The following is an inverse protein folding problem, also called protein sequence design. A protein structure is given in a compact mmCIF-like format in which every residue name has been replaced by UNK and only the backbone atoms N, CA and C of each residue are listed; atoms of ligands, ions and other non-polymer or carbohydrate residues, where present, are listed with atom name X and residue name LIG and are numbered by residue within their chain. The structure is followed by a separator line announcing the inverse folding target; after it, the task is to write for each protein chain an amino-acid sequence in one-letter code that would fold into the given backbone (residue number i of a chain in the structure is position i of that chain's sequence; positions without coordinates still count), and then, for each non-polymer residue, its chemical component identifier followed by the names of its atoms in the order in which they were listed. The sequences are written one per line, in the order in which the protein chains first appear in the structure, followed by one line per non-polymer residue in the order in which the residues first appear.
data_IF_646404443700
#
_entry.id   IF_646404443700
#
_cell.length_a   1.000
_cell.length_b   1.000
_cell.length_c   1.000
_cell.angle_alpha   90.00
_cell.angle_beta   90.00
_cell.angle_gamma   90.00
#
_symmetry.space_group_name_H-M   'P 1'
#
loop_
_entity.id
_entity.type
_entity.pdbx_description
1 polymer ?
#
# COMPACT_ATOMS: atom_id res chain seq x y z
N UNK A 1 7.46 -30.84 93.66
CA UNK A 1 8.04 -29.42 93.49
C UNK A 1 7.89 -29.18 92.38
N UNK A 2 7.22 -28.16 91.94
CA UNK A 2 7.03 -26.98 91.31
C UNK A 2 7.69 -27.07 89.97
N UNK A 3 7.05 -26.25 89.05
CA UNK A 3 6.47 -25.00 89.16
C UNK A 3 5.87 -24.58 87.49
N UNK A 4 4.91 -23.84 87.62
CA UNK A 4 4.28 -23.22 86.43
C UNK A 4 4.90 -21.93 86.29
N UNK A 5 5.53 -21.79 84.52
CA UNK A 5 5.91 -20.60 84.19
C UNK A 5 4.78 -21.05 82.65
N UNK A 6 3.96 -20.62 82.01
CA UNK A 6 3.58 -19.04 81.36
C UNK A 6 4.14 -18.72 80.44
N UNK A 7 3.91 -18.76 79.39
CA UNK A 7 4.72 -18.34 78.35
C UNK A 7 3.58 -17.98 76.50
N UNK A 8 3.55 -16.83 76.75
CA UNK A 8 2.08 -15.73 75.80
C UNK A 8 2.73 -16.44 74.31
N UNK A 9 1.10 -16.60 73.90
CA UNK A 9 0.92 -17.09 72.46
C UNK A 9 1.15 -15.77 71.56
N UNK A 10 2.57 -15.61 70.79
CA UNK A 10 2.58 -14.80 69.93
C UNK A 10 1.64 -15.18 68.60
N UNK A 11 0.72 -14.11 68.53
CA UNK A 11 0.02 -14.24 66.45
C UNK A 11 0.70 -13.44 65.83
N UNK A 12 1.40 -14.41 65.32
CA UNK A 12 2.35 -14.30 63.98
C UNK A 12 1.04 -13.46 62.94
N UNK A 13 1.18 -12.20 62.64
CA UNK A 13 0.27 -11.76 61.73
C UNK A 13 1.19 -11.99 60.15
N UNK A 14 -0.14 -12.73 59.91
CA UNK A 14 0.63 -13.17 58.01
C UNK A 14 0.20 -11.69 57.23
N UNK A 15 0.97 -11.30 56.95
CA UNK A 15 1.03 -9.90 55.76
C UNK A 15 0.76 -10.72 54.56
N UNK A 16 -0.27 -10.90 54.01
CA UNK A 16 -0.01 -11.68 52.58
C UNK A 16 0.27 -10.50 51.79
N UNK A 17 1.68 -10.55 51.09
CA UNK A 17 1.79 -9.76 49.96
C UNK A 17 0.95 -10.21 48.73
N UNK A 18 -0.12 -9.32 48.18
CA UNK A 18 -0.88 -9.41 46.64
C UNK A 18 0.09 -9.01 45.73
N UNK A 19 0.47 -10.07 45.42
CA UNK A 19 1.92 -10.02 44.11
C UNK A 19 0.88 -9.51 42.58
N UNK A 20 0.45 -8.77 42.45
CA UNK A 20 -0.36 -7.97 41.37
C UNK A 20 0.52 -8.19 40.30
N UNK A 21 0.54 -9.36 39.60
CA UNK A 21 1.40 -9.92 38.21
C UNK A 21 0.64 -8.43 37.21
N UNK A 22 1.08 -7.93 36.86
CA UNK A 22 0.97 -7.26 35.73
C UNK A 22 1.59 -7.23 34.61
N UNK A 23 0.37 -7.82 33.90
CA UNK A 23 0.89 -7.98 32.37
C UNK A 23 1.03 -7.59 31.64
N UNK A 24 2.02 -7.52 31.01
CA UNK A 24 2.49 -6.54 29.85
C UNK A 24 1.13 -6.53 29.19
N UNK A 25 0.71 -5.06 29.44
CA UNK A 25 0.10 -4.33 28.26
C UNK A 25 0.61 -4.51 26.58
N UNK A 26 0.14 -5.10 25.81
CA UNK A 26 0.94 -5.08 24.33
C UNK A 26 0.63 -3.37 24.24
N UNK A 27 1.83 -3.06 24.32
CA UNK A 27 1.61 -1.52 23.29
C UNK A 27 0.81 -1.55 22.37
N UNK A 28 -0.22 -0.81 22.30
CA UNK A 28 -1.13 -0.67 21.42
C UNK A 28 0.12 0.27 20.24
N UNK A 29 0.24 -0.63 19.23
CA UNK A 29 1.28 0.30 18.32
C UNK A 29 0.35 1.51 17.65
N UNK A 30 0.53 2.87 18.20
CA UNK A 30 -0.50 3.80 17.48
C UNK A 30 -0.59 3.85 16.69
N UNK A 31 -1.60 3.41 15.43
CA UNK A 31 -1.51 3.41 14.10
C UNK A 31 -1.29 5.17 13.58
N UNK A 32 -0.36 5.45 13.32
CA UNK A 32 -0.38 6.57 12.67
C UNK A 32 -1.50 7.00 11.40
N UNK A 33 -2.42 7.01 11.59
CA UNK A 33 -3.73 7.50 10.52
C UNK A 33 -3.05 8.96 10.07
N UNK A 34 -2.42 8.70 9.22
CA UNK A 34 -1.87 9.73 8.05
C UNK A 34 -3.36 10.09 7.60
N UNK A 35 -3.58 11.54 7.93
CA UNK A 35 -4.96 12.06 7.65
C UNK A 35 -5.08 12.36 5.93
N UNK A 36 -6.34 12.48 5.60
CA UNK A 36 -6.27 13.08 3.84
C UNK A 36 -5.79 14.03 3.32
N UNK A 37 -5.40 15.25 4.48
CA UNK A 37 -4.57 16.18 3.92
C UNK A 37 -3.63 16.08 3.93
N UNK A 38 -2.68 14.91 4.75
CA UNK A 38 -1.25 14.86 4.49
C UNK A 38 -1.18 13.68 3.12
N UNK A 39 -2.19 12.73 2.87
CA UNK A 39 -2.00 12.04 1.79
C UNK A 39 -2.03 13.11 0.25
N UNK A 40 -3.31 13.97 0.57
CA UNK A 40 -3.07 14.36 -0.47
C UNK A 40 -1.93 15.68 -1.06
N UNK A 41 -1.36 16.07 0.60
CA UNK A 41 0.27 16.95 0.37
C UNK A 41 1.01 16.36 -0.13
N UNK A 42 1.77 15.02 0.24
CA UNK A 42 2.23 14.09 -0.34
C UNK A 42 2.76 13.58 -1.35
N UNK A 43 0.75 13.54 -2.62
CA UNK A 43 0.74 13.05 -3.48
C UNK A 43 0.57 13.49 -4.45
N UNK A 44 0.28 15.33 -3.98
CA UNK A 44 -0.07 16.42 -5.61
C UNK A 44 1.39 16.90 -5.72
N UNK A 45 1.77 15.93 -6.96
CA UNK A 45 3.00 16.77 -7.99
C UNK A 45 2.89 16.38 -9.20
N UNK A 46 3.38 16.96 -10.24
CA UNK A 46 3.34 17.57 -11.49
C UNK A 46 4.65 16.08 -11.64
N UNK A 47 4.92 15.43 -11.19
CA UNK A 47 6.52 14.31 -11.24
C UNK A 47 5.42 13.29 -12.00
N UNK A 48 5.72 13.28 -13.21
CA UNK A 48 5.82 12.29 -14.57
C UNK A 48 6.63 11.02 -14.81
N UNK A 49 6.33 9.55 -14.53
CA UNK A 49 7.28 8.59 -14.41
C UNK A 49 6.60 7.58 -15.68
N UNK A 50 7.21 7.35 -16.61
CA UNK A 50 6.90 6.44 -17.24
C UNK A 50 7.57 5.05 -16.80
N UNK A 51 6.52 4.18 -16.61
CA UNK A 51 6.94 3.13 -15.47
C UNK A 51 6.24 2.02 -16.14
N UNK A 52 7.23 1.14 -17.20
CA UNK A 52 6.61 -0.61 -17.55
C UNK A 52 6.54 -1.73 -16.54
N UNK A 53 5.60 -1.44 -15.88
CA UNK A 53 5.09 -2.35 -14.59
C UNK A 53 5.27 -3.71 -15.38
N UNK A 54 5.07 -4.01 -16.65
CA UNK A 54 5.37 -5.99 -17.08
C UNK A 54 6.35 -5.94 -17.34
N UNK A 55 7.53 -4.59 -17.70
CA UNK A 55 9.07 -4.84 -17.37
C UNK A 55 9.95 -5.45 -15.92
N UNK A 56 8.78 -4.68 -14.72
CA UNK A 56 9.22 -4.74 -13.67
C UNK A 56 8.74 -5.98 -13.11
N UNK A 57 7.41 -6.54 -13.73
CA UNK A 57 7.34 -7.56 -13.22
C UNK A 57 7.79 -8.95 -13.81
N UNK A 58 8.30 -8.79 -14.69
CA UNK A 58 9.10 -10.19 -15.50
C UNK A 58 10.82 -10.23 -15.10
N UNK A 59 11.54 -8.77 -14.46
CA UNK A 59 12.64 -8.24 -13.95
C UNK A 59 12.62 -9.17 -12.58
N UNK A 60 11.71 -8.80 -11.57
CA UNK A 60 11.84 -9.37 -10.68
C UNK A 60 11.12 -11.01 -10.25
N UNK A 61 10.67 -11.64 -11.23
CA UNK A 61 10.07 -13.04 -11.66
C UNK A 61 12.23 -13.37 -11.93
N UNK A 62 12.37 -13.09 -13.14
CA UNK A 62 13.58 -13.57 -13.45
C UNK A 62 14.82 -13.47 -12.21
N UNK A 63 14.71 -12.12 -11.65
CA UNK A 63 15.94 -11.96 -10.67
C UNK A 63 15.44 -13.10 -9.62
N UNK A 64 14.60 -13.71 -9.29
CA UNK A 64 14.35 -14.57 -8.12
C UNK A 64 14.88 -15.79 -8.73
N UNK A 65 14.49 -16.43 -9.70
CA UNK A 65 14.48 -17.36 -10.93
C UNK A 65 16.79 -17.43 -10.90
N UNK A 66 17.66 -16.32 -11.55
CA UNK A 66 18.71 -16.46 -11.52
C UNK A 66 19.52 -16.11 -9.99
N UNK A 67 18.85 -16.01 -9.16
CA UNK A 67 19.61 -15.89 -8.19
C UNK A 67 18.59 -16.17 -6.69
N UNK A 68 18.04 -17.27 -6.40
CA UNK A 68 16.84 -17.76 -5.48
C UNK A 68 18.06 -18.01 -4.29
N UNK A 69 18.82 -18.07 -4.31
CA UNK A 69 19.76 -17.35 -3.01
C UNK A 69 20.66 -16.91 -2.43
N UNK A 70 20.49 -15.43 -3.18
CA UNK A 70 20.90 -14.92 -2.95
C UNK A 70 20.52 -14.15 -1.61
N UNK A 71 21.71 -13.52 -0.77
CA UNK A 71 21.44 -13.20 0.56
C UNK A 71 20.55 -11.38 0.24
N UNK A 72 19.41 -10.78 0.78
CA UNK A 72 18.59 -9.81 0.58
C UNK A 72 19.83 -8.39 0.62
N UNK A 73 20.55 -8.31 1.64
CA UNK A 73 21.62 -7.29 1.75
C UNK A 73 22.56 -7.06 0.26
N UNK A 74 22.87 -8.12 -0.33
CA UNK A 74 23.34 -7.95 -1.77
C UNK A 74 22.84 -7.49 -2.71
N UNK A 75 21.34 -7.27 -2.48
CA UNK A 75 20.72 -7.11 -3.72
C UNK A 75 20.27 -5.79 -3.82
N UNK A 76 21.02 -5.44 -4.97
CA UNK A 76 20.12 -4.11 -5.50
C UNK A 76 18.77 -3.99 -5.90
N UNK A 77 18.14 -2.93 -4.93
CA UNK A 77 16.66 -2.14 -4.87
C UNK A 77 16.41 -2.87 -6.48
N UNK A 78 15.36 -3.20 -6.89
CA UNK A 78 15.03 -3.46 -8.47
C UNK A 78 14.33 -1.83 -8.77
N UNK A 79 13.37 -1.50 -8.77
CA UNK A 79 13.17 0.15 -8.63
C UNK A 79 13.23 0.90 -8.10
N UNK A 80 14.57 1.30 -8.38
CA UNK A 80 14.82 2.61 -7.28
C UNK A 80 14.44 3.84 -7.83
N UNK A 81 13.59 3.67 -9.02
CA UNK A 81 13.01 5.28 -9.23
C UNK A 81 11.95 5.55 -8.89
N UNK A 82 11.10 4.41 -8.50
CA UNK A 82 9.99 4.40 -7.70
C UNK A 82 10.04 5.19 -6.40
N UNK A 83 11.30 5.40 -5.64
CA UNK A 83 11.37 6.04 -4.28
C UNK A 83 11.47 7.33 -4.95
N UNK A 84 11.51 7.97 -5.52
CA UNK A 84 11.68 9.29 -5.92
C UNK A 84 10.87 10.09 -6.70
N UNK A 85 9.28 9.04 -6.42
CA UNK A 85 8.52 9.40 -7.01
C UNK A 85 7.41 10.00 -5.41
N UNK A 86 5.92 11.16 -5.55
CA UNK A 86 5.49 11.32 -4.35
C UNK A 86 4.84 10.09 -4.00
N UNK A 87 4.83 9.66 -2.77
CA UNK A 87 4.18 8.80 -2.31
C UNK A 87 3.86 8.97 -0.83
N UNK A 88 3.21 7.80 -0.61
CA UNK A 88 2.38 8.02 0.97
C UNK A 88 2.61 6.55 0.91
N UNK A 89 3.20 5.87 2.10
CA UNK A 89 2.96 4.64 2.94
C UNK A 89 2.21 4.69 3.85
N UNK A 90 1.38 3.60 4.08
CA UNK A 90 0.32 3.19 4.80
C UNK A 90 -0.12 1.90 5.51
N UNK A 91 -0.27 1.54 6.50
CA UNK A 91 -0.16 0.81 6.93
C UNK A 91 -1.58 -0.47 6.88
N UNK A 92 -1.44 -1.38 6.24
CA UNK A 92 -2.92 -2.74 5.79
C UNK A 92 -2.46 -3.79 6.60
N UNK A 93 -3.23 -4.21 7.13
CA UNK A 93 -3.13 -5.38 7.94
C UNK A 93 -3.94 -6.66 7.71
N UNK A 94 -3.24 -7.58 6.74
CA UNK A 94 -3.89 -8.58 6.19
C UNK A 94 -3.49 -9.97 7.46
N UNK A 95 -4.54 -10.95 7.20
CA UNK A 95 -4.54 -12.10 7.55
C UNK A 95 -2.91 -13.19 7.45
N UNK A 96 -2.57 -13.36 8.19
CA UNK A 96 -1.17 -14.32 7.89
C UNK A 96 -0.98 -15.15 6.77
N UNK A 97 0.17 -14.95 5.88
CA UNK A 97 0.29 -15.66 4.22
C UNK A 97 -0.89 -15.68 3.66
N UNK A 98 -1.67 -14.03 3.37
CA UNK A 98 -3.07 -14.03 2.69
C UNK A 98 -2.62 -13.08 2.25
N UNK A 99 -3.99 -12.36 1.49
CA UNK A 99 -3.94 -11.22 0.59
C UNK A 99 -5.46 -10.65 1.27
N UNK A 100 -5.88 -11.61 2.04
CA UNK A 100 -7.50 -10.92 2.50
C UNK A 100 -7.06 -9.89 3.65
N UNK A 101 -7.25 -8.82 3.28
CA UNK A 101 -7.57 -7.13 4.17
C UNK A 101 -8.22 -7.56 5.23
N UNK A 102 -7.86 -7.63 6.94
CA UNK A 102 -8.48 -7.57 7.91
C UNK A 102 -9.24 -6.21 8.03
N UNK A 103 -10.61 -5.81 8.97
CA UNK A 103 -11.23 -5.11 8.78
C UNK A 103 -10.77 -3.85 9.54
N UNK A 104 -10.00 -3.68 10.29
CA UNK A 104 -9.35 -3.14 11.09
C UNK A 104 -8.58 -2.04 9.84
N UNK A 105 -7.98 -2.32 8.62
CA UNK A 105 -7.45 -1.37 7.59
C UNK A 105 -8.56 -0.70 6.82
N UNK A 106 -9.57 -1.26 6.39
CA UNK A 106 -10.85 -0.24 6.30
C UNK A 106 -11.01 1.50 6.14
N UNK A 107 -10.84 1.55 7.52
CA UNK A 107 -10.36 3.01 7.80
C UNK A 107 -9.63 3.61 6.33
N UNK A 108 -8.38 3.04 7.13
CA UNK A 108 -6.99 3.80 6.53
C UNK A 108 -6.84 3.33 4.97
N UNK A 109 -8.07 2.58 4.34
CA UNK A 109 -8.16 2.43 2.80
C UNK A 109 -9.24 3.78 2.62
N UNK A 110 -10.39 3.62 3.25
CA UNK A 110 -11.13 4.91 3.18
C UNK A 110 -10.52 6.40 2.97
N UNK A 111 -9.58 6.37 4.34
CA UNK A 111 -8.68 7.79 4.46
C UNK A 111 -8.03 8.41 2.84
N UNK A 112 -8.04 6.99 2.03
CA UNK A 112 -6.44 7.05 0.91
C UNK A 112 -7.65 7.71 -0.07
N UNK A 113 -8.97 6.60 -0.34
CA UNK A 113 -10.01 6.72 -1.00
C UNK A 113 -10.62 7.93 -1.53
N UNK A 114 -10.73 8.58 -0.11
CA UNK A 114 -11.01 9.80 -0.14
C UNK A 114 -10.57 11.03 -0.67
N UNK A 115 -8.82 10.78 -0.15
CA UNK A 115 -7.68 11.93 -0.67
C UNK A 115 -7.93 11.83 -2.40
N UNK A 116 -7.58 10.28 -2.96
CA UNK A 116 -8.13 10.03 -4.44
C UNK A 116 -9.11 10.71 -4.88
N UNK A 117 -10.13 10.78 -4.17
CA UNK A 117 -11.47 10.91 -5.02
C UNK A 117 -11.38 12.67 -5.38
N UNK A 118 -10.59 13.35 -4.19
CA UNK A 118 -10.69 14.75 -4.00
C UNK A 118 -10.10 15.59 -5.69
N UNK A 119 -10.80 16.60 -6.07
CA UNK A 119 -10.44 17.05 -7.01
C UNK A 119 -9.18 17.50 -7.62
N UNK A 120 -8.03 17.35 -6.80
CA UNK A 120 -6.70 17.93 -6.80
C UNK A 120 -5.93 16.84 -6.91
N UNK A 121 -6.69 15.77 -6.56
CA UNK A 121 -6.22 14.25 -6.91
C UNK A 121 -6.01 13.65 -7.81
N UNK A 122 -7.66 13.74 -8.48
CA UNK A 122 -8.55 13.07 -9.11
C UNK A 122 -7.87 13.19 -10.78
N UNK A 123 -7.36 14.00 -11.62
CA UNK A 123 -6.22 13.92 -12.41
C UNK A 123 -4.97 12.74 -12.56
N UNK A 124 -4.82 12.30 -11.34
CA UNK A 124 -3.38 11.66 -11.38
C UNK A 124 -3.66 10.60 -11.30
N UNK A 125 -2.46 9.41 -11.93
CA UNK A 125 -2.59 7.82 -11.78
C UNK A 125 -2.14 7.33 -10.81
N UNK A 126 -2.04 6.23 -10.07
CA UNK A 126 -0.97 5.55 -8.60
C UNK A 126 -0.83 4.06 -9.12
N UNK A 127 0.11 3.95 -9.06
CA UNK A 127 0.39 2.94 -7.94
C UNK A 127 0.66 2.29 -6.98
N UNK A 128 -0.56 1.04 -6.51
CA UNK A 128 0.14 0.30 -5.05
C UNK A 128 1.11 -0.32 -5.26
N UNK A 129 2.03 -0.39 -4.61
CA UNK A 129 3.47 -1.04 -4.39
C UNK A 129 2.99 -1.44 -2.89
N UNK A 130 3.40 -3.13 -2.64
CA UNK A 130 3.42 -4.42 -1.52
C UNK A 130 4.57 -4.50 -1.58
N UNK A 131 4.74 -4.47 -0.35
CA UNK A 131 6.30 -5.28 -0.02
C UNK A 131 6.13 -5.92 1.31
N UNK A 132 7.11 -7.21 1.43
CA UNK A 132 6.69 -8.38 2.39
C UNK A 132 8.44 -8.44 3.33
N UNK A 133 8.69 -8.31 4.62
CA UNK A 133 9.83 -8.46 4.65
C UNK A 133 9.80 -10.51 4.40
N UNK A 134 11.37 -9.80 4.38
CA UNK A 134 12.78 -11.57 3.96
C UNK A 134 12.40 -12.30 4.86
N UNK A 135 11.12 -13.63 4.79
CA UNK A 135 10.42 -14.62 5.75
C UNK A 135 10.05 -15.56 4.71
N UNK A 136 10.54 -16.87 5.19
CA UNK A 136 9.92 -17.81 4.07
C UNK A 136 10.59 -17.78 2.72
N UNK A 137 9.71 -18.22 1.37
CA UNK A 137 10.13 -18.50 0.09
C UNK A 137 10.21 -17.28 -0.48
N UNK A 138 11.10 -16.99 -1.08
CA UNK A 138 11.28 -15.52 -2.29
C UNK A 138 9.94 -15.90 -2.61
N UNK A 139 10.20 -16.42 -3.49
CA UNK A 139 9.51 -16.83 -4.54
C UNK A 139 7.72 -16.57 -4.36
N UNK A 140 7.45 -17.33 -3.49
CA UNK A 140 6.07 -17.08 -2.07
C UNK A 140 5.54 -15.81 -1.72
N UNK A 141 6.92 -14.77 -1.51
CA UNK A 141 6.92 -13.61 -0.79
C UNK A 141 6.27 -12.40 -2.42
N UNK A 142 6.98 -13.09 -3.59
CA UNK A 142 6.98 -11.98 -5.16
C UNK A 142 4.97 -12.25 -5.03
N UNK A 143 5.13 -13.75 -5.00
CA UNK A 143 2.88 -14.12 -5.27
C UNK A 143 2.36 -13.10 -4.48
N UNK A 144 2.79 -13.32 -3.02
CA UNK A 144 1.80 -12.77 -1.83
C UNK A 144 1.37 -11.33 -1.88
N UNK A 145 2.86 -10.67 -2.17
CA UNK A 145 2.84 -8.98 -2.07
C UNK A 145 2.01 -8.62 -3.52
N UNK A 146 1.72 -9.32 -4.79
CA UNK A 146 1.29 -8.82 -5.78
C UNK A 146 -0.13 -9.21 -5.41
N UNK A 147 -0.56 -10.44 -4.61
CA UNK A 147 -2.07 -10.82 -4.65
C UNK A 147 -2.78 -9.45 -3.59
N UNK A 148 -1.75 -9.05 -2.26
CA UNK A 148 -1.86 -8.00 -1.65
C UNK A 148 -2.02 -6.70 -2.59
N UNK A 149 -1.01 -6.07 -2.93
CA UNK A 149 -1.84 -4.88 -3.71
C UNK A 149 -3.21 -5.16 -4.42
N UNK A 150 -3.00 -6.34 -5.00
CA UNK A 150 -4.43 -5.75 -5.98
C UNK A 150 -4.98 -6.09 -5.33
N UNK A 151 -5.35 -6.91 -3.75
CA UNK A 151 -6.57 -6.99 -3.39
C UNK A 151 -6.84 -5.04 -2.56
N UNK A 152 -5.85 -4.18 -2.36
CA UNK A 152 -5.73 -3.28 -1.76
C UNK A 152 -6.61 -1.85 -3.10
N UNK A 153 -6.17 -2.28 -4.32
CA UNK A 153 -6.66 -2.22 -5.18
C UNK A 153 -7.70 -2.36 -5.59
N UNK A 154 -8.48 -3.46 -5.79
CA UNK A 154 -9.89 -3.99 -5.89
C UNK A 154 -10.49 -3.47 -4.79
N UNK A 155 -10.17 -3.24 -3.63
CA UNK A 155 -11.05 -2.74 -2.09
C UNK A 155 -11.30 -1.29 -2.89
N UNK A 156 -10.01 -0.59 -3.34
CA UNK A 156 -10.55 1.14 -3.40
C UNK A 156 -11.13 0.81 -4.65
N UNK A 157 -11.23 0.23 -5.91
CA UNK A 157 -12.01 0.45 -7.28
C UNK A 157 -13.52 -0.38 -6.38
N UNK A 158 -13.92 -1.52 -5.87
CA UNK A 158 -14.76 -1.92 -5.98
C UNK A 158 -15.68 -0.98 -4.76
N UNK A 159 -15.01 -1.21 -3.50
CA UNK A 159 -15.92 -0.48 -2.34
C UNK A 159 -16.18 0.85 -2.57
N UNK A 160 -14.64 1.80 -2.76
CA UNK A 160 -14.56 3.47 -2.89
C UNK A 160 -14.99 3.67 -3.89
N UNK A 161 -15.10 2.94 -4.83
CA UNK A 161 -15.23 3.77 -6.72
C UNK A 161 -14.36 4.70 -7.55
N UNK A 162 -12.88 4.33 -6.60
CA UNK A 162 -11.77 4.38 -7.56
C UNK A 162 -11.82 4.22 -8.60
N UNK A 163 -11.15 4.96 -10.09
CA UNK A 163 -11.48 4.25 -10.99
C UNK A 163 -10.81 3.59 -11.31
N UNK A 164 -10.57 2.34 -11.85
CA UNK A 164 -9.96 1.45 -12.33
C UNK A 164 -8.93 1.71 -12.86
N UNK A 165 -9.03 2.37 -13.74
CA UNK A 165 -8.08 3.29 -14.76
C UNK A 165 -6.78 3.83 -14.55
N UNK A 166 -7.40 4.45 -13.18
CA UNK A 166 -6.10 5.47 -12.19
C UNK A 166 -5.08 4.42 -11.37
N UNK A 167 -5.58 3.11 -11.27
CA UNK A 167 -5.01 2.31 -10.32
C UNK A 167 -3.97 1.35 -10.71
N UNK A 168 -2.86 0.79 -10.64
CA UNK A 168 -2.22 -0.20 -10.60
C UNK A 168 -2.02 -0.74 -9.64
N UNK A 169 -1.04 -2.41 -10.09
CA UNK A 169 -0.95 -2.99 -8.80
C UNK A 169 0.60 -3.74 -9.01
N UNK A 170 1.37 -3.57 -7.67
CA UNK A 170 2.75 -4.16 -8.21
C UNK A 170 3.06 -4.68 -6.96
N UNK A 171 3.31 -6.21 -7.02
CA UNK A 171 4.37 -6.43 -5.62
C UNK A 171 5.49 -6.42 -6.59
N UNK A 172 6.70 -5.99 -4.86
CA UNK A 172 7.84 -6.08 -5.26
C UNK A 172 8.55 -7.24 -4.20
N UNK A 173 7.72 -8.01 -3.75
CA UNK A 173 8.16 -8.86 -2.98
C UNK A 173 9.31 -8.42 -1.42
N UNK A 174 10.73 -9.21 -1.45
CA UNK A 174 11.34 -8.77 -0.56
C UNK A 174 12.29 -8.27 -1.29
N UNK A 175 12.07 -7.79 -2.32
CA UNK A 175 13.42 -7.29 -4.07
C UNK A 175 13.78 -5.55 -3.46
N UNK A 176 12.90 -5.11 -2.81
CA UNK A 176 13.11 -3.83 -2.16
C UNK A 176 12.96 -3.43 -1.00
N UNK A 177 13.87 -4.01 0.55
CA UNK A 177 13.63 -3.93 1.54
C UNK A 177 13.81 -2.58 1.63
N UNK A 178 13.67 -2.31 2.92
CA UNK A 178 13.76 -0.87 3.46
C UNK A 178 14.93 -0.68 4.33
N UNK A 179 14.69 -1.34 5.36
CA UNK A 179 16.10 -2.17 6.21
C UNK A 179 16.38 -3.45 5.81
N UNK A 180 17.49 -3.03 4.81
CA UNK A 180 18.27 -4.15 4.19
C UNK A 180 19.14 -5.04 5.41
N UNK A 181 19.58 -4.73 6.49
CA UNK A 181 20.05 -5.47 7.89
C UNK A 181 19.76 -5.63 8.54
N UNK A 182 18.21 -5.36 8.80
CA UNK A 182 17.22 -6.26 9.38
C UNK A 182 15.95 -7.09 8.40
N UNK A 183 16.28 -7.96 7.20
CA UNK A 183 15.58 -7.90 6.44
C UNK A 183 14.04 -8.99 6.43
N UNK A 184 14.16 -9.51 7.81
CA UNK A 184 12.54 -10.13 8.63
C UNK A 184 12.13 -8.96 9.07
N UNK A 185 12.40 -7.76 9.42
CA UNK A 185 11.83 -6.72 10.06
C UNK A 185 10.58 -6.02 9.77
N UNK A 186 9.46 -6.00 10.77
CA UNK A 186 8.33 -6.28 10.15
C UNK A 186 8.34 -4.40 9.46
N UNK A 187 9.30 -3.49 10.09
CA UNK A 187 9.35 -2.08 9.08
C UNK A 187 9.33 -2.91 7.44
N UNK A 188 9.80 -3.72 6.85
CA UNK A 188 9.89 -3.65 5.30
C UNK A 188 8.28 -4.57 5.12
N UNK A 189 7.35 -4.98 5.62
CA UNK A 189 6.51 -5.23 5.32
C UNK A 189 5.68 -3.79 5.09
N UNK A 190 4.82 -3.75 4.34
CA UNK A 190 4.51 -2.08 3.78
C UNK A 190 3.65 -1.74 2.40
N UNK A 191 2.76 -1.31 2.73
CA UNK A 191 2.07 -0.59 1.13
C UNK A 191 2.18 1.04 0.94
N UNK A 192 2.55 1.23 -0.57
CA UNK A 192 2.51 1.96 -0.50
C UNK A 192 1.76 2.76 -1.88
N UNK A 193 1.34 3.97 -1.68
CA UNK A 193 0.93 4.52 -2.75
C UNK A 193 1.92 5.48 -3.67
N UNK A 194 2.12 5.49 -4.70
CA UNK A 194 2.90 6.46 -5.73
C UNK A 194 2.13 7.12 -6.69
N UNK A 195 2.27 8.60 -6.67
CA UNK A 195 1.75 8.37 -8.06
C UNK A 195 2.65 8.87 -9.54
N UNK A 196 2.19 8.66 -10.43
CA UNK A 196 2.84 8.17 -11.42
C UNK A 196 2.45 8.39 -12.83
N UNK A 197 1.99 9.69 -12.52
CA UNK A 197 2.09 10.55 -13.99
C UNK A 197 -0.07 11.29 -14.00
N UNK A 198 -0.08 12.01 -14.54
CA UNK A 198 -1.25 12.43 -15.01
C UNK A 198 -2.35 11.28 -15.64
N UNK A 199 -3.43 10.76 -15.31
CA UNK A 199 -4.23 10.78 -16.14
C UNK A 199 -4.89 11.26 -17.47
N UNK A 200 -4.38 10.89 -18.82
CA UNK A 200 -4.88 11.52 -20.00
C UNK A 200 -6.21 11.48 -20.11
N UNK A 201 -7.07 11.87 -19.51
CA UNK A 201 -8.53 11.88 -19.92
C UNK A 201 -8.47 12.43 -21.44
N UNK A 202 -8.97 11.28 -22.08
CA UNK A 202 -8.88 11.78 -23.70
C UNK A 202 -10.26 12.89 -23.33
N UNK A 203 -10.00 14.06 -23.89
CA UNK A 203 -11.27 15.01 -24.16
C UNK A 203 -11.96 14.90 -25.01
N UNK A 204 -13.84 14.20 -24.43
CA UNK A 204 -14.52 13.74 -25.58
C UNK A 204 -14.54 14.75 -26.33
N UNK A 205 -14.20 13.98 -28.09
CA UNK A 205 -13.98 14.20 -29.29
C UNK A 205 -14.61 15.30 -29.32
N UNK A 206 -14.56 17.04 -29.68
CA UNK A 206 -15.23 17.80 -29.61
C UNK A 206 -16.02 17.78 -30.85
N UNK A 207 -17.50 17.59 -30.50
CA UNK A 207 -18.71 17.05 -31.76
C UNK A 207 -18.17 17.60 -33.14
N UNK A 208 -17.92 17.49 -33.76
CA UNK A 208 -17.50 17.33 -35.21
C UNK A 208 -18.50 18.31 -35.40
N UNK A 209 -18.56 19.49 -35.98
CA UNK A 209 -19.23 20.57 -36.18
C UNK A 209 -19.73 19.62 -37.66
N UNK A 210 -21.02 19.94 -37.75
CA UNK A 210 -21.68 19.70 -38.81
C UNK A 210 -21.19 20.01 -40.23
N UNK A 211 -20.60 19.38 -41.02
CA UNK A 211 -20.34 19.96 -42.62
C UNK A 211 -21.94 20.81 -43.10
N UNK A 212 -21.28 22.11 -42.92
CA UNK A 212 -22.41 22.74 -44.22
C UNK A 212 -22.64 21.91 -45.26
N UNK A 213 -23.83 22.22 -45.62
CA UNK A 213 -24.48 21.07 -46.81
C UNK A 213 -23.73 21.70 -47.92
N UNK A 214 -23.17 21.31 -49.43
CA UNK A 214 -23.23 21.20 -50.22
C UNK A 214 -23.23 22.05 -51.23
N UNK A 215 -23.47 23.12 -51.33
CA UNK A 215 -24.14 23.90 -52.52
C UNK A 215 -23.73 23.19 -53.98
N UNK A 216 -25.02 22.18 -54.34
CA UNK A 216 -25.05 22.03 -55.92
C UNK A 216 -25.33 23.48 -56.60
N UNK A 217 -23.92 23.48 -57.63
CA UNK A 217 -23.75 24.00 -58.29
C UNK A 217 -25.15 24.03 -59.58
N UNK A 218 -25.53 24.99 -59.65
CA UNK A 218 -26.79 25.65 -60.82
C UNK A 218 -26.36 25.15 -62.50
N UNK A 219 -26.47 24.17 -63.16
CA UNK A 219 -26.10 24.15 -64.51
C UNK A 219 -26.80 24.74 -65.81
N UNK A 220 -26.29 25.66 -66.13
CA UNK A 220 -26.27 26.69 -67.26
C UNK A 220 -26.82 25.81 -68.26
N UNK A 221 -28.06 25.81 -68.53
CA UNK A 221 -28.47 25.22 -70.12
C UNK A 221 -27.68 26.80 -70.85
N UNK A 222 -26.86 26.22 -71.66
CA UNK A 222 -26.41 26.87 -72.91
C UNK A 222 -27.49 26.27 -74.29
N UNK A 223 -29.19 27.48 -74.48
CA UNK A 223 -29.53 27.49 -76.42
C UNK A 223 -28.56 27.87 -76.96
N UNK A 224 -28.57 26.98 -78.21
CA UNK A 224 -28.47 27.09 -79.40
C UNK A 224 -28.39 26.42 -80.32
#
# INVERSE_FOLDING_TARGET
MRSMKGGMRDIGLLLGALSVLAWPTAAARAQSTTSTADIMEKLASDAEADIDLTALRQQAAERIKARADAQPQKRPPIAPQLSKLPQVRFDVVFDPDSSLIRPASYQTIGSIADALTDPKLRPYRYLIVDHVESAGRRDHNLILSQRRAESVRDVLVNTFKVSPKRLQALGLGEEQLQDVNRPAAPANARVQIIAIGKFEVAEPAKPATPAAPAQKGAAKKKKS
#
